data_IF_951768493071
#
_entry.id   IF_951768493071
#
_cell.length_a   1.000
_cell.length_b   1.000
_cell.length_c   1.000
_cell.angle_alpha   90.00
_cell.angle_beta   90.00
_cell.angle_gamma   90.00
#
_symmetry.space_group_name_H-M   'P 1'
#
loop_
_entity.id
_entity.type
_entity.pdbx_description
1 polymer ?
#
# COMPACT_ATOMS: atom_id res chain seq x y z
N UNK A 1 -1.37 -9.55 4.13
CA UNK A 1 -2.25 -9.71 2.90
C UNK A 1 -1.32 -9.22 1.64
N UNK A 2 -1.04 -9.40 0.59
CA UNK A 2 -0.50 -9.33 -0.86
C UNK A 2 -1.31 -8.63 -1.72
N UNK A 3 -0.61 -7.16 -2.12
CA UNK A 3 -1.65 -6.85 -3.18
C UNK A 3 -0.06 -6.43 -4.32
N UNK A 4 -0.93 -6.91 -5.75
CA UNK A 4 -0.19 -7.24 -6.82
C UNK A 4 -0.44 -5.80 -7.74
N UNK A 5 0.39 -5.21 -8.40
CA UNK A 5 0.11 -4.65 -9.45
C UNK A 5 0.80 -5.29 -10.50
N UNK A 6 0.27 -4.72 -11.99
CA UNK A 6 1.45 -5.50 -12.84
C UNK A 6 0.60 -4.57 -14.23
N UNK A 7 1.45 -3.98 -15.11
CA UNK A 7 1.20 -4.03 -16.46
C UNK A 7 1.40 -5.11 -17.91
N UNK A 8 0.13 -4.68 -18.47
CA UNK A 8 -0.16 -6.20 -19.49
C UNK A 8 0.76 -6.35 -20.65
N UNK A 9 1.90 -7.15 -20.66
CA UNK A 9 2.81 -6.95 -21.54
C UNK A 9 4.16 -6.82 -21.35
N UNK A 10 4.32 -5.88 -19.90
CA UNK A 10 5.53 -6.23 -19.24
C UNK A 10 6.84 -6.71 -19.29
N UNK A 11 8.17 -6.42 -19.36
CA UNK A 11 8.96 -7.41 -19.34
C UNK A 11 9.69 -6.76 -17.96
N UNK A 12 9.09 -6.01 -17.33
CA UNK A 12 9.99 -5.64 -15.86
C UNK A 12 10.40 -6.45 -15.07
N UNK A 13 11.36 -6.31 -14.46
CA UNK A 13 11.87 -7.17 -13.11
C UNK A 13 10.61 -6.44 -12.18
N UNK A 14 10.21 -7.90 -11.31
CA UNK A 14 9.99 -7.75 -9.63
C UNK A 14 10.42 -6.42 -9.04
N UNK A 15 9.53 -6.03 -8.60
CA UNK A 15 9.95 -4.89 -7.33
C UNK A 15 8.77 -4.87 -5.89
N UNK A 16 9.40 -5.48 -4.60
CA UNK A 16 9.13 -5.21 -3.79
C UNK A 16 9.08 -3.67 -3.27
N UNK A 17 7.40 -3.45 -2.47
CA UNK A 17 7.73 -1.97 -2.10
C UNK A 17 7.67 -2.13 -0.44
N UNK A 18 7.76 -0.91 -0.05
CA UNK A 18 7.27 -1.15 1.85
C UNK A 18 5.99 -1.70 1.73
N UNK A 19 6.18 -2.65 2.99
CA UNK A 19 4.89 -2.64 3.55
C UNK A 19 4.20 -1.94 3.89
N UNK A 20 2.67 -2.08 3.99
CA UNK A 20 1.59 -1.36 3.99
C UNK A 20 1.36 -1.85 5.88
N UNK A 21 2.04 -0.94 7.04
CA UNK A 21 1.75 -0.90 8.03
C UNK A 21 -0.21 -0.56 8.56
N UNK A 22 -0.64 -1.63 8.93
CA UNK A 22 -1.97 -1.30 9.00
C UNK A 22 -2.68 -0.57 10.48
N UNK A 23 -1.94 -1.22 11.43
CA UNK A 23 -1.66 -0.33 12.76
C UNK A 23 -0.51 0.22 13.33
N UNK A 24 -0.70 1.66 13.85
CA UNK A 24 0.21 1.97 14.64
C UNK A 24 1.41 0.89 14.90
N UNK A 25 2.16 1.36 15.82
CA UNK A 25 3.08 0.59 16.93
C UNK A 25 2.76 0.59 18.35
N UNK A 26 1.80 1.48 18.41
CA UNK A 26 1.14 1.26 19.91
C UNK A 26 -0.52 1.91 19.85
N UNK A 27 -0.76 1.12 19.98
CA UNK A 27 -2.90 0.94 19.79
C UNK A 27 -3.21 0.19 18.80
N UNK A 28 -4.73 0.29 18.72
CA UNK A 28 -5.35 -0.42 17.66
C UNK A 28 -5.85 0.31 16.20
N UNK A 29 -5.12 1.55 16.23
CA UNK A 29 -6.00 2.33 15.69
C UNK A 29 -5.07 2.45 14.21
N UNK A 30 -5.37 2.84 12.87
CA UNK A 30 -4.81 2.84 11.48
C UNK A 30 -3.36 3.62 11.80
N UNK A 31 -2.46 3.53 10.79
CA UNK A 31 -1.43 3.98 10.71
C UNK A 31 -2.34 5.57 10.01
N UNK A 32 -1.72 7.06 9.57
CA UNK A 32 -1.63 8.04 9.11
C UNK A 32 -1.85 7.58 7.36
N UNK A 33 -1.08 6.55 7.28
CA UNK A 33 -1.24 6.33 5.75
C UNK A 33 -2.13 5.48 5.22
N UNK A 34 -2.04 4.21 6.65
CA UNK A 34 -3.32 3.32 6.28
C UNK A 34 -4.82 4.19 6.34
N UNK A 35 -5.61 4.83 7.11
CA UNK A 35 -6.35 6.22 7.30
C UNK A 35 -6.51 7.05 5.82
N UNK A 36 -5.73 7.44 5.57
CA UNK A 36 -5.62 8.08 3.87
C UNK A 36 -5.99 7.07 2.78
N UNK A 37 -5.70 5.95 3.24
CA UNK A 37 -5.92 5.26 1.93
C UNK A 37 -7.25 4.24 2.05
N UNK A 38 -7.38 4.66 2.95
CA UNK A 38 -8.95 3.08 3.86
C UNK A 38 -10.52 4.73 3.08
N UNK A 39 -9.66 5.93 3.42
CA UNK A 39 -10.70 7.15 3.06
C UNK A 39 -10.73 7.58 1.88
N UNK A 40 -10.14 6.87 0.97
CA UNK A 40 -9.39 7.50 -0.61
C UNK A 40 -9.47 9.00 -1.08
N UNK A 41 -8.47 9.18 0.21
CA UNK A 41 -7.56 10.29 0.32
C UNK A 41 -6.31 10.08 -0.43
N UNK A 42 -5.75 8.48 -0.46
CA UNK A 42 -4.50 8.61 -1.08
C UNK A 42 -4.59 7.49 -1.85
N UNK A 43 -3.36 6.90 -3.29
CA UNK A 43 -2.89 5.93 -3.57
C UNK A 43 -1.93 5.09 -2.65
N UNK A 44 -2.84 3.49 -3.25
CA UNK A 44 -1.80 2.51 -2.56
C UNK A 44 -0.42 2.27 -3.34
N UNK A 45 -0.52 2.62 -4.57
CA UNK A 45 0.69 2.64 -5.21
C UNK A 45 1.55 4.45 -5.56
N UNK A 46 0.55 5.21 -5.24
CA UNK A 46 0.88 6.45 -5.30
C UNK A 46 1.27 6.81 -6.92
N UNK A 47 -0.41 6.34 -7.84
CA UNK A 47 -0.89 6.92 -8.78
C UNK A 47 -2.23 7.56 -8.80
#
# INVERSE_FOLDING_TARGET
RIVVRAILGSRGKLSIRPPLMLHAQSGDGPTERTEMINNGLASLFGD
#
